data_IF_542325224849
#
_entry.id   IF_542325224849
#
_cell.length_a   1.000
_cell.length_b   1.000
_cell.length_c   1.000
_cell.angle_alpha   90.00
_cell.angle_beta   90.00
_cell.angle_gamma   90.00
#
_symmetry.space_group_name_H-M   'P 1'
#
loop_
_entity.id
_entity.type
_entity.pdbx_description
1 polymer ?
#
# COMPACT_ATOMS: atom_id res chain seq x y z
N UNK A 1 -13.78 32.96 -5.00
CA UNK A 1 -14.17 32.29 -5.54
C UNK A 1 -12.69 31.24 -6.23
N UNK A 2 -12.59 30.54 -5.48
CA UNK A 2 -10.80 30.10 -5.28
C UNK A 2 -11.18 28.80 -6.19
N UNK A 3 -10.21 28.81 -7.73
CA UNK A 3 -10.33 27.93 -8.84
C UNK A 3 -10.15 26.33 -8.25
N UNK A 4 -11.28 25.70 -8.09
CA UNK A 4 -11.18 24.27 -7.82
C UNK A 4 -10.58 23.38 -8.88
N UNK A 5 -9.02 23.17 -8.23
CA UNK A 5 -8.24 22.12 -9.30
C UNK A 5 -8.67 20.65 -9.17
N UNK A 6 -9.55 20.40 -10.09
CA UNK A 6 -9.61 18.72 -11.00
C UNK A 6 -8.75 18.05 -10.46
N UNK A 7 -8.60 16.91 -10.80
CA UNK A 7 -7.60 15.81 -11.19
C UNK A 7 -7.31 15.77 -12.52
N UNK A 8 -6.07 16.02 -12.71
CA UNK A 8 -5.36 15.57 -14.11
C UNK A 8 -5.25 13.94 -14.72
N UNK A 9 -6.32 13.40 -14.30
CA UNK A 9 -6.10 11.79 -15.15
C UNK A 9 -5.32 11.45 -16.08
N UNK A 10 -5.62 12.40 -16.83
CA UNK A 10 -5.14 11.91 -18.41
C UNK A 10 -3.40 12.19 -18.27
N UNK A 11 -3.39 13.14 -17.59
CA UNK A 11 -1.61 13.37 -17.80
C UNK A 11 -1.19 12.14 -16.96
N UNK A 12 -2.11 12.12 -15.76
CA UNK A 12 -1.23 11.01 -14.53
C UNK A 12 -1.51 9.79 -15.55
N UNK A 13 -2.29 9.14 -16.24
CA UNK A 13 -2.20 8.00 -16.90
C UNK A 13 -0.74 8.09 -17.74
N UNK A 14 -0.87 9.56 -18.59
CA UNK A 14 0.59 9.41 -19.91
C UNK A 14 1.75 9.29 -19.29
N UNK A 15 2.09 9.50 -17.42
CA UNK A 15 2.92 9.98 -17.16
C UNK A 15 2.96 8.59 -16.49
N UNK A 16 2.35 7.52 -16.06
CA UNK A 16 2.71 6.23 -15.44
C UNK A 16 3.00 5.57 -17.20
N UNK A 17 2.62 5.46 -17.89
CA UNK A 17 3.03 4.74 -19.07
C UNK A 17 3.92 5.07 -19.90
N UNK A 18 4.59 6.18 -19.71
CA UNK A 18 5.87 7.08 -19.90
C UNK A 18 7.13 6.72 -19.43
N UNK A 19 6.86 6.49 -17.73
CA UNK A 19 8.18 5.85 -16.94
C UNK A 19 8.12 4.55 -17.37
N UNK A 20 7.76 3.83 -17.48
CA UNK A 20 7.81 2.41 -17.76
C UNK A 20 8.45 2.05 -18.97
N UNK A 21 8.25 3.18 -20.17
CA UNK A 21 9.11 2.84 -21.37
C UNK A 21 10.55 3.71 -21.04
N UNK A 22 10.58 4.04 -19.89
CA UNK A 22 12.22 4.89 -20.00
C UNK A 22 12.95 3.82 -19.37
N UNK A 23 13.32 2.70 -19.54
CA UNK A 23 14.24 1.87 -18.70
C UNK A 23 15.53 2.35 -18.43
N UNK A 24 16.14 3.34 -19.10
CA UNK A 24 17.73 3.96 -19.17
C UNK A 24 17.83 5.28 -18.70
N UNK A 25 16.81 5.45 -17.88
CA UNK A 25 17.30 6.59 -17.12
C UNK A 25 17.99 6.87 -15.83
N UNK A 26 18.61 7.46 -15.23
CA UNK A 26 19.24 7.31 -13.85
C UNK A 26 18.38 7.13 -12.76
N UNK A 27 17.09 7.28 -13.27
CA UNK A 27 16.13 7.22 -12.00
C UNK A 27 15.54 5.75 -12.10
N UNK A 28 15.74 5.28 -12.98
CA UNK A 28 15.24 4.00 -13.50
C UNK A 28 16.28 2.97 -12.70
N UNK A 29 17.20 3.36 -12.73
CA UNK A 29 18.43 2.39 -12.32
C UNK A 29 18.37 2.76 -10.84
N UNK A 30 18.48 3.75 -9.93
CA UNK A 30 18.16 3.79 -9.05
C UNK A 30 16.73 2.83 -8.07
N UNK A 31 15.98 3.03 -8.88
CA UNK A 31 14.70 2.16 -8.81
C UNK A 31 14.83 0.55 -8.82
N UNK A 32 15.14 0.33 -9.36
CA UNK A 32 15.83 -1.34 -9.97
C UNK A 32 15.16 -2.52 -9.15
N UNK A 33 16.00 -2.02 -7.72
CA UNK A 33 15.68 -2.87 -6.60
C UNK A 33 14.20 -3.22 -6.11
N UNK A 34 13.31 -1.56 -6.14
CA UNK A 34 11.82 -1.45 -5.87
C UNK A 34 10.83 -1.64 -7.55
N UNK A 35 11.38 -2.17 -8.44
CA UNK A 35 10.67 -1.73 -9.73
C UNK A 35 9.35 -2.52 -9.98
N UNK A 36 9.55 -4.21 -9.23
CA UNK A 36 8.32 -4.53 -8.83
C UNK A 36 6.76 -3.99 -7.78
N UNK A 37 7.18 -3.34 -6.71
CA UNK A 37 6.75 -2.17 -6.29
C UNK A 37 6.07 -1.11 -6.99
N UNK A 38 6.94 -0.33 -7.70
CA UNK A 38 6.58 0.44 -8.77
C UNK A 38 5.51 0.32 -9.55
N UNK A 39 5.76 -1.27 -9.97
CA UNK A 39 4.78 -1.28 -11.13
C UNK A 39 3.38 -1.51 -10.15
N UNK A 40 3.49 -2.08 -9.13
CA UNK A 40 2.31 -2.73 -8.19
C UNK A 40 1.51 -0.66 -8.12
N UNK A 41 2.16 0.35 -7.79
CA UNK A 41 2.07 1.57 -7.38
C UNK A 41 1.20 2.21 -8.77
N UNK A 42 1.79 2.05 -9.97
CA UNK A 42 1.58 2.53 -11.21
C UNK A 42 0.27 1.74 -11.92
N UNK A 43 0.27 0.69 -12.22
CA UNK A 43 -0.68 -0.78 -12.23
C UNK A 43 -1.85 -0.36 -11.53
N UNK A 44 -2.39 0.18 -10.26
CA UNK A 44 -3.14 0.44 -9.31
C UNK A 44 -3.53 1.75 -9.52
N UNK A 45 -3.16 2.65 -9.75
CA UNK A 45 -3.25 3.90 -10.47
C UNK A 45 -4.17 3.49 -11.24
N UNK A 46 -3.36 3.25 -12.67
CA UNK A 46 -3.90 2.92 -13.52
C UNK A 46 -5.70 2.54 -13.72
N UNK A 47 -5.57 1.17 -12.79
CA UNK A 47 -6.97 0.50 -12.55
C UNK A 47 -7.79 1.27 -11.94
N UNK A 48 -7.52 2.09 -10.74
CA UNK A 48 -8.73 3.51 -10.16
C UNK A 48 -8.83 4.42 -10.98
N UNK A 49 -7.69 4.57 -12.55
CA UNK A 49 -8.45 5.32 -13.36
C UNK A 49 -9.33 5.16 -14.21
N UNK A 50 -9.17 3.43 -14.35
CA UNK A 50 -10.54 3.19 -15.62
C UNK A 50 -9.45 2.95 -16.54
N UNK A 51 -7.92 3.06 -16.41
CA UNK A 51 -7.42 2.94 -17.79
C UNK A 51 -5.88 1.99 -17.80
N UNK A 52 -6.12 0.58 -16.50
CA UNK A 52 -5.35 -0.06 -16.90
C UNK A 52 -5.29 -1.18 -18.21
N UNK A 53 -6.12 -1.10 -18.92
CA UNK A 53 -5.99 -1.82 -20.20
C UNK A 53 -4.89 -1.03 -20.75
N UNK A 54 -3.94 0.05 -20.54
CA UNK A 54 -3.24 0.73 -21.49
C UNK A 54 -1.94 0.54 -21.64
N UNK A 55 -1.72 -0.75 -20.57
CA UNK A 55 -0.48 -1.51 -21.18
C UNK A 55 -1.30 -3.26 -21.23
N UNK A 56 -0.10 -3.97 -21.72
CA UNK A 56 -0.37 -5.63 -21.85
C UNK A 56 -0.59 -6.21 -20.70
N UNK A 57 -1.48 -6.91 -20.35
CA UNK A 57 -1.41 -7.89 -19.55
C UNK A 57 -0.18 -9.42 -19.69
N UNK A 58 -0.56 -9.87 -20.81
CA UNK A 58 0.48 -10.63 -21.12
C UNK A 58 2.20 -10.36 -20.53
N UNK A 59 2.25 -9.53 -21.27
CA UNK A 59 3.99 -8.48 -21.25
C UNK A 59 3.91 -8.52 -19.68
N UNK A 60 2.90 -7.61 -18.82
CA UNK A 60 3.27 -8.06 -17.39
C UNK A 60 3.51 -8.71 -16.45
N UNK A 61 2.65 -9.58 -16.85
CA UNK A 61 2.31 -11.10 -16.12
C UNK A 61 3.74 -12.24 -16.51
N UNK A 62 4.11 -11.79 -17.48
CA UNK A 62 5.23 -12.42 -18.10
C UNK A 62 6.54 -11.44 -17.56
N UNK A 63 6.66 -10.20 -16.90
CA UNK A 63 7.47 -9.44 -16.13
C UNK A 63 8.02 -10.23 -15.11
N UNK A 64 6.57 -10.19 -14.45
CA UNK A 64 6.64 -10.21 -12.99
C UNK A 64 6.80 -11.79 -12.56
N UNK A 65 6.71 -12.66 -13.38
CA UNK A 65 6.81 -13.89 -13.17
C UNK A 65 8.49 -13.96 -13.61
N UNK A 66 9.20 -13.24 -14.37
CA UNK A 66 10.89 -13.44 -14.24
C UNK A 66 11.27 -12.91 -13.08
N UNK A 67 10.37 -12.37 -12.34
CA UNK A 67 11.25 -12.12 -10.98
C UNK A 67 10.99 -13.27 -9.71
N UNK A 68 10.21 -14.03 -10.08
CA UNK A 68 9.76 -15.24 -9.70
C UNK A 68 11.06 -16.44 -8.80
N UNK A 69 11.09 -16.53 -7.45
CA UNK A 69 12.51 -17.40 -7.63
C UNK A 69 12.02 -18.78 -7.38
N UNK A 70 11.86 -19.58 -8.08
CA UNK A 70 10.97 -21.08 -8.29
C UNK A 70 11.91 -21.81 -6.87
N UNK A 71 13.16 -21.43 -6.11
CA UNK A 71 13.71 -22.24 -5.19
C UNK A 71 12.74 -21.72 -3.71
N UNK A 72 12.90 -20.69 -3.99
CA UNK A 72 12.04 -20.12 -2.72
C UNK A 72 10.51 -20.29 -2.63
N UNK A 73 9.89 -19.49 -3.79
CA UNK A 73 8.48 -19.58 -3.57
C UNK A 73 8.47 -18.24 -3.97
N UNK A 74 9.13 -16.61 -3.56
CA UNK A 74 8.96 -15.80 -3.45
C UNK A 74 9.30 -14.80 -4.44
N UNK A 75 9.30 -13.48 -4.18
CA UNK A 75 9.60 -12.49 -5.81
C UNK A 75 10.80 -11.64 -5.25
N UNK A 76 11.59 -11.31 -6.39
CA UNK A 76 12.30 -10.29 -6.58
C UNK A 76 12.59 -8.79 -6.60
N UNK A 77 12.81 -7.80 -6.24
CA UNK A 77 12.09 -6.45 -6.51
C UNK A 77 12.72 -6.25 -8.24
N UNK A 78 13.25 -6.76 -8.87
CA UNK A 78 13.31 -7.10 -10.10
C UNK A 78 14.01 -8.54 -10.75
N UNK A 79 14.46 -8.38 -11.96
CA UNK A 79 14.89 -9.94 -12.39
C UNK A 79 16.27 -9.52 -11.63
N UNK A 80 16.63 -10.80 -11.40
CA UNK A 80 18.17 -11.11 -10.33
C UNK A 80 18.33 -10.37 -9.26
N UNK A 81 17.42 -10.12 -8.53
CA UNK A 81 16.84 -9.16 -7.11
C UNK A 81 16.83 -10.58 -6.21
N UNK A 82 17.05 -10.39 -5.07
CA UNK A 82 16.70 -11.53 -3.93
C UNK A 82 15.66 -11.27 -3.46
N UNK A 83 14.54 -12.39 -3.57
CA UNK A 83 13.39 -12.40 -2.46
C UNK A 83 12.99 -11.46 -1.52
N UNK A 84 11.85 -11.00 -1.91
CA UNK A 84 11.33 -10.42 0.10
C UNK A 84 10.30 -10.37 -0.05
N UNK A 85 9.91 -10.03 1.03
CA UNK A 85 7.86 -10.38 1.16
C UNK A 85 7.16 -8.88 0.54
N UNK A 86 7.80 -8.24 0.94
CA UNK A 86 7.11 -6.72 0.11
C UNK A 86 7.21 -6.91 -1.40
N UNK A 87 7.94 -7.41 -2.10
CA UNK A 87 8.14 -7.91 -3.51
C UNK A 87 7.15 -8.76 -3.88
N UNK A 88 7.01 -9.76 -2.80
CA UNK A 88 6.04 -11.12 -3.21
C UNK A 88 4.89 -10.21 -3.28
N UNK A 89 4.23 -9.59 -1.92
CA UNK A 89 3.15 -9.08 -1.66
C UNK A 89 2.57 -8.40 -3.44
N UNK A 90 3.88 -7.35 -3.30
CA UNK A 90 3.37 -6.15 -5.09
C UNK A 90 3.46 -7.42 -5.98
N UNK A 91 3.60 -8.28 -6.23
CA UNK A 91 3.47 -9.38 -7.24
C UNK A 91 2.53 -9.48 -7.40
N UNK A 92 1.65 -10.30 -6.42
CA UNK A 92 0.31 -10.78 -5.80
C UNK A 92 -0.55 -9.77 -6.05
N UNK A 93 -0.13 -8.86 -5.44
CA UNK A 93 -1.38 -7.30 -5.73
C UNK A 93 -1.50 -7.49 -7.61
N UNK A 94 -0.56 -7.16 -8.01
CA UNK A 94 -0.64 -7.01 -9.55
C UNK A 94 -1.15 -8.17 -10.59
N UNK A 95 -1.32 -9.64 -9.42
CA UNK A 95 -1.78 -10.63 -10.43
C UNK A 95 -3.06 -10.61 -10.27
N UNK A 96 -3.33 -9.91 -8.85
CA UNK A 96 -4.95 -9.59 -8.32
C UNK A 96 -5.76 -9.29 -9.32
N UNK A 97 -5.01 -7.67 -9.57
CA UNK A 97 -5.34 -6.99 -10.56
C UNK A 97 -5.85 -7.27 -11.87
N UNK A 98 -5.11 -8.06 -12.77
CA UNK A 98 -5.48 -8.62 -13.68
C UNK A 98 -5.86 -10.43 -13.80
N UNK A 99 -6.56 -10.90 -12.92
CA UNK A 99 -7.35 -11.79 -12.53
C UNK A 99 -6.29 -12.85 -13.15
N UNK A 100 -5.15 -12.72 -12.74
CA UNK A 100 -3.79 -14.00 -13.18
C UNK A 100 -3.36 -14.65 -12.15
N UNK A 101 -3.99 -14.96 -11.14
CA UNK A 101 -3.49 -15.76 -9.74
C UNK A 101 -3.05 -17.31 -10.80
N UNK A 102 -3.89 -17.31 -11.55
CA UNK A 102 -3.77 -19.10 -11.78
C UNK A 102 -2.42 -19.26 -12.64
N UNK A 103 -1.43 -18.33 -12.63
CA UNK A 103 -0.07 -18.58 -12.90
C UNK A 103 1.07 -18.66 -11.46
N UNK A 104 -0.05 -18.70 -10.26
CA UNK A 104 1.25 -19.14 -9.45
C UNK A 104 0.87 -20.52 -9.11
N UNK A 105 1.93 -20.76 -8.30
CA UNK A 105 2.10 -22.09 -7.59
C UNK A 105 1.83 -21.60 -6.08
N UNK A 106 0.15 -21.20 -6.00
CA UNK A 106 0.22 -20.24 -4.50
C UNK A 106 0.57 -22.11 -3.29
N UNK A 107 0.26 -22.09 -3.27
CA UNK A 107 1.43 -22.91 -2.13
C UNK A 107 2.56 -22.55 -2.03
N UNK A 108 3.30 -22.81 -3.00
CA UNK A 108 5.02 -22.37 -2.62
C UNK A 108 5.31 -20.83 -2.22
N UNK A 109 3.99 -20.06 -2.91
CA UNK A 109 4.44 -18.36 -2.50
C UNK A 109 3.41 -18.44 -1.23
N UNK A 110 2.47 -19.01 -0.37
CA UNK A 110 2.02 -18.93 0.43
C UNK A 110 3.32 -19.53 1.85
N UNK A 111 3.91 -20.69 0.91
CA UNK A 111 5.03 -21.44 1.98
C UNK A 111 6.47 -20.57 1.84
N UNK A 112 6.71 -19.74 1.31
CA UNK A 112 7.65 -18.98 1.48
C UNK A 112 7.36 -17.97 2.73
N UNK A 113 6.06 -17.39 2.56
CA UNK A 113 5.86 -16.37 3.51
C UNK A 113 5.80 -17.11 5.08
N UNK A 114 4.71 -17.91 4.96
CA UNK A 114 4.94 -19.35 5.98
C UNK A 114 6.27 -19.00 7.04
N UNK A 115 7.35 -19.51 5.99
CA UNK A 115 8.53 -19.71 7.09
C UNK A 115 8.86 -18.46 7.22
N UNK A 116 8.40 -17.66 7.18
CA UNK A 116 8.96 -16.35 7.94
C UNK A 116 8.33 -15.56 9.19
N UNK A 117 7.51 -16.33 9.07
CA UNK A 117 7.02 -16.31 10.97
C UNK A 117 7.95 -16.61 11.65
N UNK A 118 8.51 -16.00 12.12
CA UNK A 118 9.32 -15.73 13.89
C UNK A 118 8.58 -16.74 14.98
N UNK A 119 9.20 -17.03 16.08
CA UNK A 119 8.64 -17.91 16.94
C UNK A 119 7.87 -17.07 17.79
N UNK A 120 8.06 -15.54 17.82
CA UNK A 120 7.60 -14.61 18.63
C UNK A 120 6.12 -14.27 18.23
N UNK A 121 6.13 -14.85 16.29
CA UNK A 121 4.56 -14.65 15.76
C UNK A 121 4.88 -13.29 14.91
N UNK A 122 5.89 -12.59 14.82
CA UNK A 122 6.60 -11.80 13.74
C UNK A 122 7.06 -12.54 12.18
N UNK A 123 6.93 -11.89 11.54
CA UNK A 123 7.46 -11.74 10.03
C UNK A 123 8.84 -11.26 9.78
N UNK A 124 9.72 -11.90 9.56
CA UNK A 124 10.81 -11.24 8.98
C UNK A 124 10.97 -10.92 7.30
N UNK A 125 10.93 -9.85 6.53
CA UNK A 125 11.39 -9.99 6.04
C UNK A 125 11.84 -9.90 4.44
N UNK A 126 12.76 -11.31 5.10
CA UNK A 126 13.63 -12.54 3.82
C UNK A 126 14.14 -13.01 5.05
N UNK A 127 14.81 -14.05 4.62
CA UNK A 127 16.03 -14.83 5.32
C UNK A 127 17.25 -14.14 5.93
N UNK A 128 16.85 -12.74 5.99
CA UNK A 128 18.30 -12.11 6.62
C UNK A 128 17.50 -11.51 8.44
N UNK A 129 16.48 -11.88 8.43
CA UNK A 129 15.99 -11.61 9.66
C UNK A 129 15.54 -10.27 9.93
N UNK A 130 15.49 -9.29 9.35
CA UNK A 130 14.89 -7.72 9.48
C UNK A 130 13.77 -7.90 10.51
N UNK A 131 13.28 -7.06 11.26
CA UNK A 131 12.57 -7.33 12.20
C UNK A 131 11.64 -5.94 12.24
N UNK A 132 10.48 -5.86 11.28
CA UNK A 132 9.81 -4.33 11.24
C UNK A 132 7.57 -5.12 10.83
N UNK A 133 6.96 -4.59 11.65
CA UNK A 133 5.60 -5.03 12.23
C UNK A 133 4.50 -4.70 10.50
N UNK A 134 5.53 -3.91 9.47
CA UNK A 134 5.14 -3.68 8.37
C UNK A 134 5.07 -5.14 7.47
N UNK A 135 6.04 -6.36 7.99
CA UNK A 135 5.86 -7.80 7.08
C UNK A 135 5.23 -8.34 7.87
N UNK A 136 4.68 -8.00 9.14
CA UNK A 136 3.45 -8.76 9.52
C UNK A 136 1.91 -8.49 8.63
N UNK A 137 1.75 -7.30 8.21
CA UNK A 137 0.72 -6.64 7.67
C UNK A 137 1.27 -7.41 6.01
N UNK A 138 2.23 -7.53 5.31
CA UNK A 138 2.73 -7.68 3.99
C UNK A 138 2.49 -9.01 4.28
N UNK A 139 2.94 -10.07 5.10
CA UNK A 139 2.42 -11.55 5.24
C UNK A 139 0.85 -11.78 5.37
N UNK A 140 0.62 -11.13 6.09
CA UNK A 140 -0.82 -11.65 6.40
C UNK A 140 -2.25 -10.77 4.99
N UNK A 141 -1.72 -9.66 4.41
CA UNK A 141 -2.00 -9.23 3.20
C UNK A 141 -1.90 -10.44 2.18
N UNK A 142 -0.94 -10.92 1.72
CA UNK A 142 -0.35 -12.03 1.05
C UNK A 142 -1.35 -12.88 1.12
N UNK A 143 -0.78 -13.74 2.37
CA UNK A 143 -1.53 -14.85 2.60
C UNK A 143 -3.48 -14.91 2.60
N UNK A 144 -3.42 -13.44 2.71
CA UNK A 144 -5.31 -13.67 3.01
C UNK A 144 -5.63 -13.50 1.16
N UNK A 145 -5.19 -13.01 0.37
CA UNK A 145 -5.07 -13.03 -1.35
C UNK A 145 -5.07 -14.03 -1.84
N UNK A 146 -4.51 -15.34 -1.00
CA UNK A 146 -4.16 -16.42 -1.60
C UNK A 146 -5.61 -17.41 -1.11
N UNK A 147 -5.68 -17.19 0.01
CA UNK A 147 -6.77 -17.69 0.68
C UNK A 147 -5.81 -18.78 1.76
N UNK A 148 -4.73 -18.48 2.06
CA UNK A 148 -3.80 -19.47 3.00
C UNK A 148 -3.45 -18.45 4.17
N UNK A 149 -4.49 -17.84 5.03
CA UNK A 149 -4.12 -17.18 6.17
C UNK A 149 -4.02 -18.53 7.26
N UNK A 150 -4.73 -19.84 7.04
CA UNK A 150 -4.73 -21.41 7.93
C UNK A 150 -3.24 -21.76 7.99
N UNK A 151 -2.36 -21.38 7.73
CA UNK A 151 -0.75 -22.33 7.37
C UNK A 151 -0.11 -20.68 8.80
N UNK A 152 -0.73 -20.14 8.94
CA UNK A 152 0.26 -19.51 9.66
C UNK A 152 -0.05 -19.39 11.48
N UNK A 153 0.56 -19.16 12.20
CA UNK A 153 -0.12 -19.43 13.77
C UNK A 153 -0.45 -17.23 14.27
N UNK A 154 -1.86 -17.54 13.60
CA UNK A 154 -2.66 -16.41 13.57
C UNK A 154 -2.61 -15.47 15.09
N UNK A 155 -2.65 -16.06 16.52
CA UNK A 155 -2.70 -15.71 17.68
C UNK A 155 -1.31 -15.19 17.99
N UNK A 156 -0.22 -15.70 17.60
CA UNK A 156 0.94 -14.95 18.08
C UNK A 156 0.84 -13.86 16.78
N UNK A 157 0.65 -13.93 15.51
CA UNK A 157 0.76 -12.57 14.72
C UNK A 157 0.06 -11.48 15.65
N UNK A 158 -1.30 -11.83 16.05
CA UNK A 158 -1.95 -10.84 16.09
C UNK A 158 -0.83 -10.41 17.97
N UNK A 159 -0.76 -11.29 18.16
CA UNK A 159 -0.21 -10.87 19.47
C UNK A 159 0.95 -9.75 19.57
N UNK A 160 1.69 -9.81 18.61
CA UNK A 160 2.91 -9.50 18.29
C UNK A 160 2.44 -8.25 17.77
N UNK A 161 1.69 -8.21 16.96
CA UNK A 161 1.25 -6.86 16.17
C UNK A 161 0.63 -5.94 17.98
N UNK A 162 -0.21 -6.71 18.59
CA UNK A 162 -0.78 -5.65 20.24
C UNK A 162 0.38 -5.48 20.71
N UNK A 163 1.38 -5.69 20.97
CA UNK A 163 2.77 -5.76 21.82
C UNK A 163 3.43 -4.46 21.73
N UNK A 164 3.03 -4.25 20.27
CA UNK A 164 3.61 -2.81 19.24
C UNK A 164 2.59 -1.63 19.90
N UNK A 165 1.43 -1.92 20.26
CA UNK A 165 0.83 -0.60 20.66
C UNK A 165 1.75 0.62 21.72
N UNK A 166 1.08 1.46 21.69
CA UNK A 166 1.60 2.69 22.61
C UNK A 166 0.86 3.44 23.34
N UNK A 167 1.33 3.83 24.45
CA UNK A 167 0.21 4.74 25.25
C UNK A 167 -1.08 5.69 24.80
N UNK A 168 -0.40 6.34 23.26
CA UNK A 168 -0.72 7.35 22.47
C UNK A 168 -1.93 6.56 21.52
N UNK A 169 -2.10 4.60 21.44
CA UNK A 169 -2.47 4.51 20.66
C UNK A 169 -2.07 3.41 19.21
N UNK A 170 -1.17 4.30 18.93
CA UNK A 170 -0.22 4.09 17.74
C UNK A 170 0.82 2.86 18.29
N UNK A 171 1.02 2.78 17.04
CA UNK A 171 2.07 1.56 16.75
C UNK A 171 3.24 1.98 16.33
N UNK A 172 4.56 1.46 16.52
CA UNK A 172 5.70 1.64 16.27
C UNK A 172 5.97 0.16 15.11
N UNK A 173 7.03 0.08 14.71
CA UNK A 173 8.01 -0.50 13.85
C UNK A 173 8.07 -2.35 14.55
N UNK A 174 8.47 -2.41 16.20
CA UNK A 174 8.55 -3.34 17.42
C UNK A 174 8.33 -2.72 18.54
N UNK A 175 7.53 -4.01 19.43
CA UNK A 175 7.75 -3.24 20.82
C UNK A 175 8.87 -2.21 20.92
N UNK A 176 7.75 -1.09 21.77
CA UNK A 176 8.63 0.31 22.25
C UNK A 176 8.89 1.09 21.14
N UNK A 177 8.67 0.97 19.61
CA UNK A 177 9.06 1.76 18.45
C UNK A 177 8.16 2.85 19.08
N UNK A 178 8.32 4.19 18.55
CA UNK A 178 7.87 5.28 18.01
C UNK A 178 6.26 4.95 17.26
N UNK A 179 5.07 5.66 17.79
CA UNK A 179 3.97 5.66 16.73
C UNK A 179 4.12 6.17 15.61
N UNK A 180 3.65 5.95 14.36
CA UNK A 180 4.15 6.47 12.92
C UNK A 180 3.32 5.92 11.98
N UNK A 181 2.37 6.78 11.47
CA UNK A 181 1.60 6.57 10.62
C UNK A 181 1.78 5.43 9.46
N UNK A 182 2.96 5.15 8.93
CA UNK A 182 3.18 3.90 8.67
C UNK A 182 3.10 2.75 9.08
N UNK A 183 3.47 2.65 10.26
CA UNK A 183 3.46 1.60 11.27
C UNK A 183 2.03 1.22 11.52
N UNK A 184 0.93 1.92 11.71
CA UNK A 184 -0.20 2.29 12.32
C UNK A 184 -0.97 1.47 10.89
N UNK A 185 -1.04 2.12 9.68
CA UNK A 185 -1.28 1.53 8.42
C UNK A 185 -1.13 0.36 8.82
N UNK A 186 0.26 -0.60 8.71
CA UNK A 186 0.62 -1.81 8.99
C UNK A 186 -0.04 -2.67 9.87
N UNK A 187 -0.18 -2.13 11.19
CA UNK A 187 -0.67 -2.84 12.47
C UNK A 187 -2.09 -2.75 12.51
N UNK A 188 -2.92 -1.59 12.09
CA UNK A 188 -4.08 -1.84 11.63
C UNK A 188 -4.56 -2.64 10.64
N UNK A 189 -4.01 -2.54 9.42
CA UNK A 189 -4.69 -3.75 8.15
C UNK A 189 -4.36 -4.62 8.12
N UNK A 190 -3.03 -5.24 9.49
CA UNK A 190 -2.88 -6.77 9.92
C UNK A 190 -3.92 -7.09 10.84
N UNK A 191 -4.38 -6.51 11.57
CA UNK A 191 -5.54 -6.65 12.80
C UNK A 191 -7.01 -6.90 11.87
N UNK A 192 -6.85 -5.30 10.63
CA UNK A 192 -8.16 -5.91 9.84
C UNK A 192 -8.27 -7.27 9.16
N UNK A 193 -7.11 -7.48 8.61
CA UNK A 193 -7.28 -8.83 7.68
C UNK A 193 -7.78 -9.95 8.63
N UNK A 194 -6.72 -10.23 9.67
CA UNK A 194 -7.12 -10.48 10.94
C UNK A 194 -8.60 -10.70 11.56
N UNK A 195 -9.32 -10.24 11.87
CA UNK A 195 -10.79 -9.88 11.94
C UNK A 195 -10.59 -9.52 13.74
N UNK A 196 -9.25 -8.78 14.06
CA UNK A 196 -9.19 -8.53 15.31
C UNK A 196 -8.85 -6.73 15.69
N UNK A 197 -9.78 -6.50 15.07
CA UNK A 197 -9.44 -4.82 15.35
C UNK A 197 -10.11 -4.63 16.78
N UNK A 198 -10.70 -5.16 17.65
CA UNK A 198 -11.02 -5.25 18.63
C UNK A 198 -10.03 -5.22 19.66
N UNK A 199 -8.76 -4.82 19.21
CA UNK A 199 -7.16 -4.97 20.08
C UNK A 199 -7.49 -3.09 20.22
N UNK A 200 -7.96 -2.76 19.27
CA UNK A 200 -7.66 -1.33 18.74
C UNK A 200 -8.71 -0.54 19.76
N UNK A 201 -7.75 0.64 20.88
CA UNK A 201 -8.49 1.71 20.86
C UNK A 201 -9.15 2.87 20.10
N UNK A 202 -10.49 2.90 19.45
CA UNK A 202 -10.70 3.34 18.17
C UNK A 202 -10.70 4.75 18.39
N UNK A 203 -11.01 5.81 19.54
CA UNK A 203 -10.97 6.65 19.96
C UNK A 203 -9.67 7.56 20.29
N UNK A 204 -8.91 6.65 21.33
CA UNK A 204 -7.67 7.22 21.67
C UNK A 204 -6.42 7.09 20.08
N UNK A 205 -6.82 6.15 19.41
CA UNK A 205 -5.69 6.52 17.64
C UNK A 205 -6.73 6.72 16.89
N UNK A 206 -7.70 7.34 17.10
CA UNK A 206 -8.06 8.33 16.21
C UNK A 206 -8.17 9.55 16.25
N UNK A 207 -7.91 9.78 17.68
CA UNK A 207 -7.70 11.10 17.87
C UNK A 207 -6.02 11.34 17.13
N UNK A 208 -4.92 10.68 17.58
CA UNK A 208 -3.49 10.71 17.56
C UNK A 208 -3.48 10.88 15.96
N UNK A 209 -4.79 10.34 15.15
CA UNK A 209 -4.33 10.48 13.64
C UNK A 209 -5.27 11.64 13.16
N UNK A 210 -6.23 12.19 13.71
CA UNK A 210 -6.84 13.31 13.08
C UNK A 210 -5.87 14.97 13.15
N UNK A 211 -5.56 14.54 14.54
CA UNK A 211 -4.14 15.49 14.94
C UNK A 211 -3.06 15.51 13.97
N UNK A 212 -2.83 14.69 13.18
CA UNK A 212 -2.09 14.83 11.55
C UNK A 212 -2.14 15.82 10.63
N UNK A 213 -3.64 16.05 10.74
CA UNK A 213 -4.52 17.17 9.54
C UNK A 213 -3.60 18.65 9.95
N UNK A 214 -2.93 19.32 9.03
CA UNK A 214 -2.04 20.19 8.89
C UNK A 214 -2.72 21.36 8.68
N UNK A 215 -2.42 22.70 8.85
CA UNK A 215 -2.83 23.82 8.46
C UNK A 215 -3.32 23.62 7.11
N UNK A 216 -2.32 23.30 6.35
CA UNK A 216 -2.70 23.47 4.76
C UNK A 216 -3.76 21.99 4.42
N UNK A 217 -4.24 21.39 5.02
CA UNK A 217 -5.11 20.58 4.51
C UNK A 217 -4.30 18.89 4.69
N UNK A 218 -3.23 18.62 4.32
CA UNK A 218 -2.22 17.62 4.15
C UNK A 218 -2.31 16.99 5.57
N UNK A 219 -1.92 15.78 5.43
CA UNK A 219 -1.66 15.28 6.82
C UNK A 219 -0.34 14.66 6.77
N UNK A 220 0.45 14.62 8.39
CA UNK A 220 1.66 14.64 8.69
C UNK A 220 2.33 12.60 8.90
N UNK A 221 2.96 12.20 9.09
CA UNK A 221 3.48 11.06 9.24
C UNK A 221 3.24 10.55 10.83
N UNK A 222 3.77 12.05 11.85
CA UNK A 222 3.78 12.05 13.07
C UNK A 222 4.06 13.55 13.75
N UNK A 223 4.10 14.15 15.31
CA UNK A 223 3.89 15.64 15.37
C UNK A 223 5.18 15.64 14.98
N UNK A 224 5.00 16.96 14.55
CA UNK A 224 6.13 17.95 14.30
C UNK A 224 6.95 17.90 12.86
N UNK A 225 6.29 16.89 12.49
CA UNK A 225 6.65 17.08 10.56
C UNK A 225 5.72 17.33 9.80
N UNK A 226 6.12 17.48 8.54
CA UNK A 226 5.29 18.68 7.35
C UNK A 226 4.26 17.47 7.35
N UNK A 227 3.31 17.89 6.32
CA UNK A 227 2.19 17.13 5.62
C UNK A 227 3.01 16.70 4.05
N UNK A 228 2.46 15.41 3.63
CA UNK A 228 2.78 14.53 2.57
C UNK A 228 1.69 13.98 2.10
N UNK A 229 1.83 13.82 0.81
CA UNK A 229 0.71 12.89 0.16
C UNK A 229 0.60 11.22 0.66
N UNK A 230 1.70 10.93 0.76
CA UNK A 230 1.72 9.24 1.46
C UNK A 230 1.42 9.02 3.00
N UNK A 231 1.77 10.06 3.47
CA UNK A 231 1.16 10.07 5.01
C UNK A 231 -0.78 10.14 5.09
N UNK A 232 -0.68 11.17 3.77
CA UNK A 232 -2.52 11.09 3.37
C UNK A 232 -3.56 10.15 3.22
N UNK A 233 -2.50 8.99 2.54
CA UNK A 233 -3.19 7.88 2.42
C UNK A 233 -3.35 6.92 4.07
N UNK A 234 -1.89 6.79 4.49
CA UNK A 234 -1.64 5.85 5.12
C UNK A 234 -2.80 6.26 6.31
N UNK A 235 -2.98 7.40 6.69
CA UNK A 235 -3.74 7.99 7.82
C UNK A 235 -5.58 7.69 7.94
N UNK A 236 -5.46 8.29 6.14
CA UNK A 236 -6.87 8.06 5.79
C UNK A 236 -7.30 6.63 5.89
N UNK A 237 -6.80 5.85 5.44
CA UNK A 237 -6.67 4.18 5.44
C UNK A 237 -7.13 3.76 7.01
N UNK A 238 -6.05 4.15 7.60
CA UNK A 238 -6.44 3.81 9.23
C UNK A 238 -7.63 4.18 9.95
N UNK A 239 -8.05 5.63 9.64
CA UNK A 239 -8.85 5.99 10.15
C UNK A 239 -10.18 5.72 9.40
N UNK A 240 -10.49 5.63 8.16
CA UNK A 240 -11.41 4.34 7.36
C UNK A 240 -11.43 2.83 8.30
N UNK A 241 -10.71 2.15 8.34
CA UNK A 241 -10.96 0.95 8.98
C UNK A 241 -10.97 0.85 10.14
N UNK A 242 -11.21 2.07 11.41
CA UNK A 242 -11.60 2.24 12.86
C UNK A 242 -12.58 3.06 12.81
N UNK A 243 -13.39 3.61 11.56
CA UNK A 243 -14.95 4.13 11.63
C UNK A 243 -14.39 5.20 12.31
N UNK A 244 -13.29 6.07 11.94
CA UNK A 244 -13.33 7.26 12.86
C UNK A 244 -12.56 8.73 11.58
N UNK A 245 -13.03 8.21 9.84
CA UNK A 245 -12.67 9.01 9.10
C UNK A 245 -13.07 10.53 9.07
N UNK A 246 -14.32 10.77 9.69
CA UNK A 246 -14.99 11.96 9.56
C UNK A 246 -14.20 12.57 10.68
N UNK A 247 -13.45 12.36 11.48
CA UNK A 247 -12.79 13.44 12.75
C UNK A 247 -11.66 14.56 11.73
N UNK A 248 -11.35 14.20 10.08
CA UNK A 248 -10.48 15.17 9.38
C UNK A 248 -11.05 15.82 8.24
N UNK A 249 -10.87 16.91 7.86
CA UNK A 249 -12.01 17.76 6.84
C UNK A 249 -11.09 17.36 5.76
N UNK A 250 -11.98 16.51 5.07
CA UNK A 250 -12.05 15.62 4.02
C UNK A 250 -11.77 16.86 2.34
N UNK A 251 -12.53 18.09 2.68
CA UNK A 251 -12.48 18.78 1.53
C UNK A 251 -11.10 19.38 1.35
N UNK A 252 -10.64 19.90 2.53
CA UNK A 252 -9.21 20.35 2.52
C UNK A 252 -8.12 19.38 2.13
N UNK A 253 -8.41 18.32 2.72
CA UNK A 253 -7.24 16.76 2.95
C UNK A 253 -7.24 16.55 0.61
N UNK A 254 -8.60 16.82 -0.13
CA UNK A 254 -8.73 16.72 -1.11
C UNK A 254 -8.06 17.59 -1.96
N UNK A 255 -8.01 19.33 -1.62
CA UNK A 255 -7.57 20.16 -2.20
C UNK A 255 -6.03 19.95 -1.91
N UNK A 256 -5.57 19.72 -0.98
CA UNK A 256 -3.74 19.84 -0.47
C UNK A 256 -3.45 18.37 -1.65
N UNK A 257 -4.10 17.12 -2.10
CA UNK A 257 -3.44 16.37 -3.14
C UNK A 257 -3.67 16.43 -4.31
N UNK A 258 -4.42 17.49 -4.40
CA UNK A 258 -4.84 18.03 -5.87
C UNK A 258 -3.97 19.47 -6.02
N UNK A 259 -3.64 19.63 -5.29
CA UNK A 259 -2.46 20.87 -5.68
C UNK A 259 -0.80 20.40 -5.50
N UNK A 260 -0.77 18.97 -5.47
CA UNK A 260 0.45 18.41 -5.59
C UNK A 260 0.84 17.55 -7.17
N UNK A 261 0.09 17.89 -8.03
CA UNK A 261 -0.45 17.56 -9.05
C UNK A 261 0.38 18.48 -10.21
N UNK A 262 1.62 17.50 -10.86
CA UNK A 262 2.12 18.32 -12.05
C UNK A 262 0.74 18.18 -13.18
N UNK A 263 0.21 19.78 -13.30
CA UNK A 263 -0.83 19.12 -14.60
C UNK A 263 -0.31 18.99 -15.59
N UNK A 264 0.90 19.49 -16.23
CA UNK A 264 1.23 19.52 -17.32
C UNK A 264 1.85 18.23 -17.97
N UNK A 265 2.65 17.82 -17.15
CA UNK A 265 3.41 16.15 -17.28
C UNK A 265 2.70 14.99 -16.94
N UNK A 266 1.74 15.67 -15.50
CA UNK A 266 1.10 14.06 -14.88
C UNK A 266 2.21 13.80 -13.89
N UNK A 267 1.56 13.15 -12.70
CA UNK A 267 2.10 12.33 -11.93
C UNK A 267 1.45 13.47 -10.08
N UNK A 268 2.06 12.84 -9.22
CA UNK A 268 1.60 13.46 -7.88
C UNK A 268 2.90 13.29 -7.36
N UNK A 269 3.31 14.56 -6.46
CA UNK A 269 4.54 14.65 -5.23
C UNK A 269 3.87 14.48 -3.65
N UNK A 270 5.25 14.28 -3.06
CA UNK A 270 4.77 14.65 -1.92
C UNK A 270 4.37 15.67 -1.45
N UNK A 271 4.71 17.18 -2.18
CA UNK A 271 3.94 18.01 -1.83
C UNK A 271 3.97 18.99 -2.87
N UNK A 272 3.24 20.04 -2.72
CA UNK A 272 2.96 21.12 -3.89
C UNK A 272 4.66 21.47 -4.67
N UNK A 273 4.57 21.77 -5.59
CA UNK A 273 6.08 22.43 -6.26
C UNK A 273 7.10 21.19 -5.75
N UNK A 274 7.25 20.39 -5.62
CA UNK A 274 7.74 18.90 -5.63
C UNK A 274 8.16 18.32 -6.83
N UNK A 275 8.83 17.32 -7.32
CA UNK A 275 9.35 16.66 -8.32
C UNK A 275 8.20 15.28 -7.96
N UNK A 276 7.51 14.82 -8.98
CA UNK A 276 6.61 13.83 -8.80
C UNK A 276 7.32 12.38 -9.46
N UNK A 277 6.10 11.30 -7.96
CA UNK A 277 6.86 10.07 -8.63
C UNK A 277 6.26 9.48 -9.04
N UNK A 278 5.69 7.97 -9.20
CA UNK A 278 4.76 7.09 -9.21
C UNK A 278 4.23 6.17 -7.84
N UNK A 279 5.42 6.17 -6.66
CA UNK A 279 4.67 6.13 -5.59
C UNK A 279 3.94 7.38 -4.88
N UNK A 280 3.75 8.47 -4.58
CA UNK A 280 3.25 9.51 -4.39
C UNK A 280 1.59 9.70 -5.45
N UNK A 281 2.29 9.61 -6.43
CA UNK A 281 0.85 9.70 -7.34
C UNK A 281 -0.09 8.49 -7.44
N UNK A 282 0.60 7.05 -6.64
CA UNK A 282 -0.30 5.47 -6.46
C UNK A 282 -0.95 6.77 -5.07
N UNK A 283 -0.13 6.58 -4.00
CA UNK A 283 -1.03 7.58 -2.99
C UNK A 283 -2.11 8.77 -2.70
N UNK A 284 -1.76 9.41 -3.53
CA UNK A 284 -2.66 10.47 -3.88
C UNK A 284 -4.17 10.35 -4.71
N UNK A 285 -3.80 9.18 -5.92
CA UNK A 285 -5.02 8.73 -6.66
C UNK A 285 -5.53 7.80 -5.68
N UNK A 286 -5.42 7.15 -4.70
CA UNK A 286 -5.84 6.18 -4.10
C UNK A 286 -6.43 7.18 -2.10
N UNK A 287 -6.08 8.42 -2.08
CA UNK A 287 -6.04 9.10 -1.46
C UNK A 287 -7.84 9.56 -1.55
N UNK A 288 -7.90 9.86 -3.02
CA UNK A 288 -9.05 10.46 -3.27
C UNK A 288 -9.92 9.57 -3.75
N UNK A 289 -9.69 8.38 -3.92
CA UNK A 289 -10.50 7.16 -4.23
C UNK A 289 -11.29 6.74 -2.37
N UNK A 290 -10.13 6.96 -1.64
CA UNK A 290 -11.12 6.71 -0.02
C UNK A 290 -11.69 7.97 0.41
N UNK A 291 -11.80 8.99 -0.20
CA UNK A 291 -12.84 10.26 -0.36
C UNK A 291 -13.56 10.15 -1.18
N UNK A 292 -13.91 9.25 -1.96
CA UNK A 292 -14.88 8.90 -3.01
C UNK A 292 -14.86 9.92 -4.06
N UNK A 293 -13.65 10.68 -4.29
CA UNK A 293 -13.51 11.42 -5.67
C UNK A 293 -14.14 10.86 -7.12
N UNK A 294 -15.33 11.51 -7.41
CA UNK A 294 -15.74 11.44 -8.69
C UNK A 294 -14.85 10.78 -9.87
N UNK A 295 -14.97 9.60 -10.48
CA UNK A 295 -14.16 9.69 -11.74
C UNK A 295 -13.17 8.65 -11.25
N UNK A 296 -12.76 8.30 -9.93
CA UNK A 296 -12.21 7.57 -8.96
C UNK A 296 -12.73 6.11 -8.67
N UNK A 297 -12.21 4.66 -9.25
CA UNK A 297 -12.88 3.47 -8.71
C UNK A 297 -12.58 3.53 -7.06
N UNK A 298 -13.78 3.00 -6.10
CA UNK A 298 -13.35 2.88 -4.78
C UNK A 298 -12.22 1.74 -4.67
N UNK A 299 -11.83 1.98 -3.19
CA UNK A 299 -10.33 1.23 -2.77
C UNK A 299 -10.58 0.49 -2.01
N UNK A 300 -10.40 -0.52 -1.42
CA UNK A 300 -10.21 -1.31 -0.19
C UNK A 300 -8.92 -0.37 0.83
N UNK A 301 -9.47 -0.03 2.01
CA UNK A 301 -8.28 1.02 2.64
C UNK A 301 -7.39 -0.61 3.22
N UNK A 302 -7.49 -1.39 3.82
CA UNK A 302 -6.80 -2.82 4.33
C UNK A 302 -6.30 -3.67 3.17
N UNK A 303 -6.72 -3.83 2.07
CA UNK A 303 -5.59 -4.71 0.45
C UNK A 303 -5.28 -3.84 0.14
N UNK A 304 -5.35 -2.34 0.04
CA UNK A 304 -4.51 -1.51 -0.78
C UNK A 304 -4.88 -1.50 -2.54
N UNK A 305 -6.08 -1.89 -2.60
CA UNK A 305 -6.34 -2.65 -4.18
C UNK A 305 -7.77 -1.75 -4.17
N UNK A 306 -8.38 -1.81 -5.63
CA UNK A 306 -9.32 -1.23 -5.97
C UNK A 306 -10.90 -2.73 -5.49
N UNK A 307 -11.94 -1.87 -4.63
CA UNK A 307 -13.01 -3.00 -4.53
C UNK A 307 -13.25 -3.80 -4.75
N UNK A 308 -13.68 -4.05 -6.42
CA UNK A 308 -13.99 -4.48 -7.67
C UNK A 308 -13.23 -5.53 -7.59
N UNK A 309 -11.40 -5.45 -7.85
CA UNK A 309 -10.33 -6.15 -7.43
C UNK A 309 -10.40 -7.63 -5.86
N UNK A 310 -10.76 -6.94 -5.16
CA UNK A 310 -10.75 -7.46 -3.91
C UNK A 310 -12.38 -8.34 -3.97
N UNK A 311 -13.66 -8.04 -4.12
CA UNK A 311 -14.35 -8.58 -4.07
C UNK A 311 -14.64 -9.82 -5.15
N UNK A 312 -13.93 -9.47 -6.38
CA UNK A 312 -13.30 -10.42 -7.17
C UNK A 312 -12.56 -11.76 -6.89
N UNK A 313 -11.30 -11.61 -5.80
CA UNK A 313 -10.85 -12.69 -5.09
C UNK A 313 -11.53 -13.60 -4.32
N UNK A 314 -12.66 -12.74 -3.19
CA UNK A 314 -13.16 -13.05 -2.30
C UNK A 314 -14.32 -13.68 -2.25
N UNK A 315 -15.67 -13.11 -3.57
CA UNK A 315 -16.60 -13.45 -3.45
C UNK A 315 -16.79 -14.09 -4.66
N UNK A 316 -16.11 -14.76 -5.91
CA UNK A 316 -15.83 -15.59 -6.67
C UNK A 316 -15.94 -17.03 -6.42
N UNK A 317 -17.08 -17.48 -6.58
CA UNK A 317 -17.50 -19.08 -6.01
C UNK A 317 -16.74 -19.78 -6.93
#
# INVERSE_FOLDING_TARGET
>A
MADGAELAADQHVRYIVTVEKKKDSFESLVMEHIRLNGAYWGLTTLDLLHKLHAVDAAEVVDWIMSCYHPESGGFGGNVGHDPHVLSTLSAVQVLCLFDRLDVLDVDKVADYVVRLQNEDGLFSGDIWGEVDTRFSYVALCTLSLLHRLHKIDMQKAVDFVVSCKNLDGGFGAMPGGESHAGQIFCCVGALAIAGSLHHIDRDLLGWWLCERQCKDGGLNGRPEKLADVCYSWWVLSSLIMIDRVHWIDKEKLTKFILNCQDKENGGISDRPDNAVDIYHTYFGVAGLSLMEYPGVKPMDPAYALPLDVVNRVFLRK
#
